data_IF_600844730970
#
_entry.id   IF_600844730970
#
_cell.length_a   1.000
_cell.length_b   1.000
_cell.length_c   1.000
_cell.angle_alpha   90.00
_cell.angle_beta   90.00
_cell.angle_gamma   90.00
#
_symmetry.space_group_name_H-M   'P 1'
#
loop_
_entity.id
_entity.type
_entity.pdbx_description
1 polymer ?
#
# COMPACT_ATOMS: atom_id res chain seq x y z
N UNK A 1 -3.32 -18.96 -22.40
CA UNK A 1 -2.76 -17.76 -22.24
C UNK A 1 -3.66 -16.68 -21.13
N UNK A 2 -3.51 -15.51 -20.31
CA UNK A 2 -3.77 -15.01 -19.40
C UNK A 2 -5.35 -14.16 -19.92
N UNK A 3 -6.07 -14.05 -19.15
CA UNK A 3 -7.32 -13.27 -19.74
C UNK A 3 -7.45 -12.37 -19.02
N UNK A 4 -7.48 -11.27 -19.48
CA UNK A 4 -7.65 -9.67 -19.34
C UNK A 4 -9.17 -9.61 -19.04
N UNK A 5 -10.08 -9.30 -17.59
CA UNK A 5 -11.42 -8.67 -17.68
C UNK A 5 -10.87 -7.48 -17.27
N UNK A 6 -10.99 -6.27 -18.00
CA UNK A 6 -11.13 -5.00 -17.88
C UNK A 6 -12.46 -4.34 -17.08
N UNK A 7 -12.47 -3.17 -16.31
CA UNK A 7 -13.63 -2.60 -16.25
C UNK A 7 -14.79 -3.48 -15.33
N UNK A 8 -14.14 -4.82 -14.24
CA UNK A 8 -15.34 -5.58 -13.62
C UNK A 8 -14.93 -5.39 -12.30
N UNK A 9 -15.94 -5.10 -11.88
CA UNK A 9 -15.85 -4.97 -10.06
C UNK A 9 -16.39 -5.76 -9.68
N UNK A 10 -15.46 -6.76 -8.79
CA UNK A 10 -15.73 -7.51 -7.58
C UNK A 10 -16.19 -7.56 -6.45
N UNK A 11 -17.72 -8.16 -6.29
CA UNK A 11 -18.84 -7.90 -5.31
C UNK A 11 -18.86 -9.04 -3.94
N UNK A 12 -18.38 -9.94 -4.33
CA UNK A 12 -18.76 -11.75 -3.65
C UNK A 12 -17.74 -12.52 -4.23
N UNK A 13 -17.08 -13.26 -3.17
CA UNK A 13 -16.60 -14.25 -3.69
C UNK A 13 -17.88 -15.56 -3.18
N UNK A 14 -18.15 -16.37 -3.71
CA UNK A 14 -19.46 -17.03 -3.53
C UNK A 14 -19.22 -18.61 -3.84
N UNK A 15 -20.05 -19.32 -2.72
CA UNK A 15 -19.74 -21.01 -2.90
C UNK A 15 -19.97 -21.25 -1.05
N UNK A 16 -20.52 -22.61 -1.17
CA UNK A 16 -20.77 -23.43 -0.37
C UNK A 16 -19.17 -24.05 0.63
N UNK A 17 -18.46 -23.51 1.66
CA UNK A 17 -17.59 -24.58 2.28
C UNK A 17 -16.47 -24.11 1.04
N UNK A 18 -16.22 -24.12 -0.11
CA UNK A 18 -15.56 -24.14 -0.80
C UNK A 18 -15.66 -22.65 -1.87
N UNK A 19 -14.76 -22.60 -3.08
CA UNK A 19 -15.25 -21.51 -3.81
C UNK A 19 -15.89 -21.90 -4.91
N UNK A 20 -16.90 -21.41 -5.61
CA UNK A 20 -17.33 -21.73 -6.69
C UNK A 20 -17.52 -20.57 -7.81
N UNK A 21 -17.06 -19.33 -7.58
CA UNK A 21 -17.05 -17.80 -7.94
C UNK A 21 -16.44 -17.00 -8.01
N UNK A 22 -16.34 -15.71 -8.46
CA UNK A 22 -16.56 -14.46 -7.83
C UNK A 22 -17.66 -13.39 -8.46
N UNK A 23 -18.95 -13.24 -8.03
CA UNK A 23 -19.61 -12.20 -8.33
C UNK A 23 -18.72 -10.99 -8.84
N UNK A 24 -19.46 -10.57 -9.86
CA UNK A 24 -18.76 -8.91 -10.45
C UNK A 24 -19.75 -8.43 -11.13
N UNK A 25 -19.66 -7.16 -11.13
CA UNK A 25 -20.49 -6.03 -12.17
C UNK A 25 -19.65 -5.46 -13.05
N UNK A 26 -19.74 -4.96 -14.21
CA UNK A 26 -19.24 -4.02 -15.15
C UNK A 26 -19.37 -3.08 -15.26
N UNK A 27 -18.46 -2.25 -14.80
CA UNK A 27 -18.29 -0.81 -15.12
C UNK A 27 -17.81 -0.10 -16.27
N UNK A 28 -18.25 1.32 -16.26
CA UNK A 28 -17.53 2.51 -16.81
C UNK A 28 -17.09 3.52 -16.96
N UNK A 29 -16.24 4.24 -17.43
CA UNK A 29 -15.60 5.15 -16.77
C UNK A 29 -16.55 6.59 -17.63
N UNK A 30 -17.06 7.36 -16.35
CA UNK A 30 -17.24 8.39 -16.92
C UNK A 30 -16.00 9.44 -16.81
N UNK A 31 -16.29 10.63 -17.87
CA UNK A 31 -15.79 11.94 -18.12
C UNK A 31 -15.52 12.49 -16.15
N UNK A 32 -14.33 12.74 -15.83
CA UNK A 32 -14.15 13.96 -15.11
C UNK A 32 -13.79 15.21 -15.04
N UNK A 33 -13.56 16.03 -15.00
CA UNK A 33 -12.53 17.53 -14.72
C UNK A 33 -11.69 17.48 -14.00
N UNK A 34 -11.78 16.26 -12.62
CA UNK A 34 -10.83 15.94 -11.76
C UNK A 34 -9.47 15.40 -12.54
N UNK A 35 -7.96 15.13 -12.57
CA UNK A 35 -7.29 14.17 -12.89
C UNK A 35 -7.08 12.43 -12.54
N UNK A 36 -8.61 12.31 -11.96
CA UNK A 36 -9.15 10.85 -11.93
C UNK A 36 -10.65 10.55 -12.52
N UNK A 37 -10.70 9.89 -13.18
CA UNK A 37 -12.13 8.86 -13.92
C UNK A 37 -12.83 8.63 -12.80
N UNK A 38 -14.00 9.19 -13.09
CA UNK A 38 -15.53 8.30 -11.54
C UNK A 38 -15.66 7.51 -12.79
N UNK A 39 -15.39 6.30 -12.17
CA UNK A 39 -16.53 4.86 -11.85
C UNK A 39 -17.68 4.62 -11.73
N UNK A 40 -18.67 3.68 -12.90
CA UNK A 40 -19.69 3.69 -12.55
C UNK A 40 -20.54 2.16 -13.38
N UNK A 41 -21.18 1.83 -12.28
CA UNK A 41 -21.73 0.56 -12.61
C UNK A 41 -22.47 0.50 -13.69
N UNK A 42 -22.81 -0.51 -14.47
CA UNK A 42 -23.57 -0.55 -15.64
C UNK A 42 -24.57 -2.03 -15.53
N UNK A 43 -25.77 -1.42 -14.83
CA UNK A 43 -27.13 -1.51 -14.45
C UNK A 43 -27.37 -2.74 -15.36
N UNK A 44 -27.98 -3.97 -14.48
CA UNK A 44 -28.15 -5.33 -15.26
C UNK A 44 -26.82 -6.02 -15.36
N UNK A 45 -25.62 -5.91 -15.41
CA UNK A 45 -24.64 -6.31 -16.12
C UNK A 45 -23.61 -7.23 -14.54
N UNK A 46 -24.35 -7.60 -13.91
CA UNK A 46 -23.95 -8.22 -12.95
C UNK A 46 -24.24 -9.53 -13.43
N UNK A 47 -22.95 -10.89 -13.06
CA UNK A 47 -22.67 -12.14 -13.32
C UNK A 47 -21.66 -12.78 -12.10
N UNK A 48 -22.01 -14.13 -12.12
CA UNK A 48 -20.50 -14.81 -12.22
C UNK A 48 -19.51 -15.62 -12.57
N UNK A 49 -18.59 -14.81 -12.03
CA UNK A 49 -17.25 -15.71 -13.16
C UNK A 49 -16.86 -17.46 -12.07
N UNK A 50 -17.56 -18.08 -13.05
CA UNK A 50 -16.51 -19.27 -12.13
C UNK A 50 -15.30 -19.48 -11.80
N UNK A 51 -14.82 -19.85 -10.50
CA UNK A 51 -13.46 -19.83 -10.01
C UNK A 51 -13.42 -20.69 -8.90
N UNK A 52 -12.40 -21.86 -8.97
CA UNK A 52 -12.54 -21.95 -7.74
C UNK A 52 -11.06 -21.96 -6.65
N UNK A 53 -10.12 -21.08 -7.45
CA UNK A 53 -9.33 -20.09 -6.50
C UNK A 53 -9.59 -19.16 -6.93
N UNK A 54 -9.28 -17.74 -5.93
CA UNK A 54 -9.41 -16.31 -5.85
C UNK A 54 -8.22 -16.24 -5.06
N UNK A 55 -7.37 -15.37 -5.74
CA UNK A 55 -6.17 -14.67 -4.82
C UNK A 55 -6.55 -13.27 -5.07
N UNK A 56 -6.58 -12.51 -4.08
CA UNK A 56 -6.73 -11.47 -3.32
C UNK A 56 -5.24 -10.44 -3.72
N UNK A 57 -5.53 -9.57 -4.92
CA UNK A 57 -4.06 -8.84 -5.20
C UNK A 57 -4.05 -7.33 -5.37
N UNK A 58 -4.89 -6.56 -4.72
CA UNK A 58 -5.36 -5.18 -4.15
C UNK A 58 -4.28 -4.65 -3.73
N UNK A 59 -3.23 -5.03 -3.64
CA UNK A 59 -1.83 -4.10 -2.52
C UNK A 59 -1.62 -4.73 -1.30
N UNK A 60 -1.55 -3.59 -0.78
CA UNK A 60 -0.95 -3.82 0.75
C UNK A 60 -1.03 -2.42 1.69
N UNK A 61 -1.17 -2.00 2.66
CA UNK A 61 -0.93 -1.33 3.71
C UNK A 61 -0.09 -1.30 4.30
N UNK A 62 0.61 -0.28 5.35
CA UNK A 62 1.54 -0.37 6.56
C UNK A 62 0.88 -0.84 7.76
N UNK A 63 1.11 -1.59 8.23
CA UNK A 63 0.65 -2.47 9.26
C UNK A 63 1.94 -2.18 10.44
N UNK A 64 1.76 -0.94 11.19
CA UNK A 64 2.81 -0.72 11.96
C UNK A 64 2.42 -1.33 13.74
N UNK A 65 3.17 -2.30 14.07
CA UNK A 65 3.26 -3.28 15.35
C UNK A 65 2.86 -2.08 16.40
N UNK A 66 1.95 -2.37 17.42
CA UNK A 66 1.72 -1.84 18.65
C UNK A 66 2.70 -1.49 19.14
N UNK A 67 3.91 -1.87 19.34
CA UNK A 67 5.22 -0.78 19.79
C UNK A 67 5.66 0.32 18.80
N UNK A 68 5.08 0.32 18.24
CA UNK A 68 5.84 1.87 17.43
C UNK A 68 4.65 3.33 17.95
N UNK A 69 3.72 3.03 18.36
CA UNK A 69 2.75 4.19 19.32
C UNK A 69 3.81 4.08 21.08
N UNK A 70 3.48 2.92 21.07
CA UNK A 70 4.94 3.08 22.54
C UNK A 70 6.15 3.36 22.98
N UNK A 71 6.88 3.55 21.60
CA UNK A 71 7.74 4.30 21.21
C UNK A 71 7.80 5.70 20.62
N UNK A 72 6.76 6.60 20.78
CA UNK A 72 6.37 7.69 19.95
C UNK A 72 6.83 7.74 18.72
N UNK A 73 6.55 6.59 17.99
CA UNK A 73 7.03 6.88 16.45
C UNK A 73 5.57 7.11 15.77
N UNK A 74 5.97 8.40 15.43
CA UNK A 74 4.56 9.20 14.46
C UNK A 74 3.96 7.91 13.33
N UNK A 75 2.59 8.57 12.77
CA UNK A 75 2.29 7.07 11.67
C UNK A 75 1.47 8.31 10.93
N UNK A 76 1.50 8.17 9.97
CA UNK A 76 0.54 8.99 8.84
C UNK A 76 -1.08 7.92 9.03
N UNK A 77 -2.14 8.67 8.28
CA UNK A 77 -3.81 7.99 8.96
C UNK A 77 -4.01 6.32 7.79
N UNK A 78 -2.89 6.22 7.05
CA UNK A 78 -2.89 5.09 6.28
C UNK A 78 -1.59 3.85 7.12
N UNK A 79 -1.46 4.09 8.02
CA UNK A 79 -0.41 3.33 8.90
C UNK A 79 1.20 3.61 8.74
N UNK A 80 1.28 4.56 7.30
CA UNK A 80 2.97 4.72 6.64
C UNK A 80 3.47 5.13 8.38
N UNK A 81 4.87 5.10 8.50
CA UNK A 81 5.82 6.02 9.75
C UNK A 81 6.14 7.06 9.01
N UNK A 82 6.13 8.09 9.56
CA UNK A 82 6.34 9.28 9.23
C UNK A 82 8.14 9.73 9.52
N UNK A 83 8.98 10.43 8.80
CA UNK A 83 10.48 10.68 9.28
C UNK A 83 10.39 11.65 8.48
N UNK A 84 11.42 12.01 9.00
CA UNK A 84 12.34 13.46 9.08
C UNK A 84 11.75 14.62 9.54
N UNK A 85 11.79 15.70 9.08
CA UNK A 85 11.25 17.30 9.88
C UNK A 85 11.96 18.05 10.29
N UNK A 86 11.46 19.07 10.52
CA UNK A 86 12.35 20.04 11.52
C UNK A 86 13.36 19.14 12.63
N UNK A 87 15.15 19.41 12.36
CA UNK A 87 15.43 18.56 13.54
C UNK A 87 15.80 17.57 13.81
N UNK A 88 15.02 16.46 12.79
CA UNK A 88 15.51 15.16 12.81
C UNK A 88 16.56 14.95 11.42
N UNK A 89 17.43 14.08 11.64
CA UNK A 89 18.16 13.31 9.77
C UNK A 89 16.86 12.70 9.20
N UNK A 90 17.54 12.94 7.92
CA UNK A 90 16.92 12.00 6.93
C UNK A 90 16.32 10.19 7.65
N UNK A 91 15.11 10.20 6.93
CA UNK A 91 14.75 8.75 7.42
C UNK A 91 14.04 8.99 9.37
N UNK A 92 14.76 9.51 9.64
CA UNK A 92 14.85 9.25 11.33
C UNK A 92 13.15 9.58 11.54
N UNK A 93 12.44 8.79 12.59
CA UNK A 93 11.16 8.66 12.74
C UNK A 93 11.16 9.99 14.46
N UNK A 94 10.09 10.53 14.82
CA UNK A 94 10.04 10.93 16.10
C UNK A 94 10.91 10.46 17.15
N UNK A 95 11.09 9.16 17.20
CA UNK A 95 11.91 8.23 18.15
C UNK A 95 13.56 8.65 17.36
N UNK A 96 14.11 8.90 18.54
CA UNK A 96 15.95 9.50 18.20
C UNK A 96 16.56 8.43 17.82
N UNK A 97 16.17 7.25 17.92
CA UNK A 97 17.00 6.02 18.27
C UNK A 97 16.73 4.81 16.31
N UNK A 98 15.43 5.19 16.19
CA UNK A 98 14.80 4.57 15.49
C UNK A 98 14.58 5.36 13.86
N UNK A 99 14.94 4.84 12.61
CA UNK A 99 14.80 5.50 11.56
C UNK A 99 14.15 4.13 10.47
N UNK A 100 13.31 4.51 9.44
CA UNK A 100 13.09 3.80 8.62
C UNK A 100 12.73 3.98 6.93
N UNK A 101 12.47 3.16 6.05
CA UNK A 101 12.58 3.39 4.98
C UNK A 101 11.90 2.49 3.98
N UNK A 102 11.85 2.89 2.70
CA UNK A 102 10.75 1.37 1.91
C UNK A 102 9.76 1.83 2.29
N UNK A 103 8.84 0.46 1.91
CA UNK A 103 7.54 0.80 1.70
C UNK A 103 6.59 1.05 2.88
N UNK A 104 7.26 0.84 3.99
CA UNK A 104 6.39 1.61 5.05
C UNK A 104 6.80 2.67 5.64
N UNK A 105 7.37 3.70 4.44
CA UNK A 105 7.67 4.89 4.87
C UNK A 105 6.69 5.65 2.95
N UNK A 106 6.93 5.11 2.32
CA UNK A 106 6.86 5.26 1.14
C UNK A 106 4.50 4.85 0.55
N UNK A 107 4.89 3.59 1.12
CA UNK A 107 3.46 2.95 0.23
C UNK A 107 4.28 1.65 -0.59
N UNK A 108 3.38 1.36 -1.29
CA UNK A 108 3.81 0.36 -2.40
C UNK A 108 4.60 1.06 -3.44
N UNK A 109 5.79 0.84 -3.80
CA UNK A 109 7.11 1.80 -4.45
C UNK A 109 8.14 0.90 -5.24
N UNK A 110 9.00 1.29 -5.57
CA UNK A 110 10.04 0.54 -6.43
C UNK A 110 11.22 -0.17 -5.75
N UNK A 111 11.40 -1.16 -5.45
CA UNK A 111 12.87 -1.73 -4.88
C UNK A 111 13.79 -0.39 -5.25
N UNK A 112 13.98 0.17 -5.91
CA UNK A 112 15.76 0.99 -6.19
C UNK A 112 15.28 2.31 -5.08
N UNK A 113 13.66 2.63 -4.55
CA UNK A 113 13.20 3.58 -3.95
C UNK A 113 13.63 2.90 -2.30
N UNK A 114 13.45 1.99 -2.23
CA UNK A 114 13.69 1.25 -1.07
C UNK A 114 15.21 1.28 -0.93
N UNK A 115 16.32 0.63 -1.63
CA UNK A 115 17.19 1.01 -1.44
C UNK A 115 18.05 1.99 -1.60
N UNK A 116 17.38 2.80 -2.02
CA UNK A 116 18.20 4.36 -1.84
C UNK A 116 17.62 4.53 -0.28
N UNK A 117 16.84 4.79 0.09
CA UNK A 117 16.13 4.51 1.48
C UNK A 117 17.09 4.20 2.47
N UNK A 118 17.53 2.95 2.14
CA UNK A 118 18.30 2.30 3.58
C UNK A 118 19.66 2.71 3.29
N UNK A 119 19.99 3.15 1.96
CA UNK A 119 21.34 3.65 2.14
C UNK A 119 21.22 5.34 2.80
N UNK A 120 20.26 5.83 2.52
CA UNK A 120 20.22 7.63 3.09
C UNK A 120 19.72 7.06 5.06
N UNK A 121 19.19 6.26 5.40
CA UNK A 121 18.95 5.81 6.69
C UNK A 121 20.01 5.39 7.22
N UNK A 122 21.47 4.59 6.25
CA UNK A 122 22.79 4.23 6.97
C UNK A 122 23.36 5.43 7.24
N UNK A 123 23.43 6.18 6.10
CA UNK A 123 24.24 7.52 6.28
C UNK A 123 23.72 8.70 7.86
N UNK A 124 22.45 8.81 7.91
CA UNK A 124 21.82 9.14 8.94
C UNK A 124 22.27 8.19 10.60
N UNK A 125 22.16 6.93 10.50
CA UNK A 125 22.35 6.22 11.22
C UNK A 125 24.26 6.71 11.76
N UNK A 126 25.42 6.58 11.00
CA UNK A 126 26.12 6.57 10.63
C UNK A 126 26.65 8.33 11.58
N UNK A 127 25.80 8.90 10.86
CA UNK A 127 26.25 10.14 11.57
C UNK A 127 25.77 10.40 12.89
N UNK A 128 24.26 9.98 13.16
CA UNK A 128 24.18 10.15 14.81
C UNK A 128 25.43 9.32 16.09
N UNK A 129 25.77 8.12 14.97
CA UNK A 129 27.09 7.71 16.04
C UNK A 129 28.01 7.97 15.90
N UNK A 130 28.33 9.29 15.47
CA UNK A 130 29.84 9.97 14.93
C UNK A 130 30.51 9.11 14.32
N UNK A 131 29.83 8.08 13.39
CA UNK A 131 30.73 7.67 12.80
C UNK A 131 31.19 8.31 10.83
N UNK A 132 32.29 8.47 10.97
CA UNK A 132 32.64 8.92 9.15
C UNK A 132 32.40 7.54 8.70
N UNK A 133 31.94 7.77 7.48
CA UNK A 133 31.41 6.70 6.29
C UNK A 133 32.61 7.22 5.19
#
# INVERSE_FOLDING_TARGET
GVIFRFLAQPLAIVGDGFVDGVEIEETRLLASDDDRARIEAVAGSRHTIPADIVILSFGFLASPPEWCARSAIETESNGRLRVGGDGRLPLQTAHPKVFAGGDNVRGADLVVRAVLDGREAARSILSQLNVVA
#
